data_IF_312325911805
#
_entry.id   IF_312325911805
#
_cell.length_a   1.000
_cell.length_b   1.000
_cell.length_c   1.000
_cell.angle_alpha   90.00
_cell.angle_beta   90.00
_cell.angle_gamma   90.00
#
_symmetry.space_group_name_H-M   'P 1'
#
loop_
_entity.id
_entity.type
_entity.pdbx_description
1 polymer ?
#
# COMPACT_ATOMS: atom_id res chain seq x y z
N UNK A 1 -9.07 -11.49 14.93
CA UNK A 1 -8.37 -11.37 13.89
C UNK A 1 -8.68 -12.53 12.55
N UNK A 2 -9.22 -12.89 11.86
CA UNK A 2 -9.13 -13.87 10.96
C UNK A 2 -8.07 -14.77 10.32
N UNK A 3 -7.28 -14.98 11.14
CA UNK A 3 -6.83 -16.04 11.30
C UNK A 3 -6.52 -17.05 10.13
N UNK A 4 -7.22 -17.58 9.40
CA UNK A 4 -7.87 -18.09 8.17
C UNK A 4 -7.30 -17.57 7.15
N UNK A 5 -7.19 -16.69 7.00
CA UNK A 5 -7.21 -15.66 5.51
C UNK A 5 -5.02 -16.16 5.79
N UNK A 6 -4.54 -15.21 6.06
CA UNK A 6 -2.94 -15.88 6.04
C UNK A 6 -2.60 -17.66 6.13
N UNK A 7 -3.06 -17.94 6.55
CA UNK A 7 -2.99 -19.37 6.58
C UNK A 7 -3.74 -20.26 4.95
N UNK A 8 -4.65 -19.79 4.85
CA UNK A 8 -5.25 -19.55 3.07
C UNK A 8 -4.52 -19.55 1.98
N UNK A 9 -3.43 -18.14 2.42
CA UNK A 9 -2.91 -17.16 1.18
C UNK A 9 -1.48 -17.93 1.12
N UNK A 10 -1.08 -18.69 2.50
CA UNK A 10 0.50 -19.47 2.66
C UNK A 10 0.20 -20.80 1.74
N UNK A 11 -1.00 -21.51 1.91
CA UNK A 11 -0.77 -22.37 0.78
C UNK A 11 -0.56 -22.43 -0.96
N UNK A 12 -0.39 -20.99 -1.16
CA UNK A 12 -0.23 -20.59 -2.64
C UNK A 12 0.61 -19.82 -3.13
N UNK A 13 1.06 -18.90 -1.83
CA UNK A 13 2.11 -17.59 -2.42
C UNK A 13 3.38 -17.52 -1.03
N UNK A 14 4.10 -16.99 -1.93
CA UNK A 14 5.14 -17.11 -0.89
C UNK A 14 5.25 -15.62 -0.46
N UNK A 15 5.01 -15.55 1.36
CA UNK A 15 5.67 -14.59 2.16
C UNK A 15 6.56 -13.78 2.02
N UNK A 16 6.25 -12.21 1.96
CA UNK A 16 7.48 -11.13 1.47
C UNK A 16 7.10 -10.30 2.77
N UNK A 17 8.81 -9.41 3.45
CA UNK A 17 8.60 -8.49 4.25
C UNK A 17 8.13 -7.81 3.81
N UNK A 18 7.15 -6.89 4.56
CA UNK A 18 6.76 -5.50 4.65
C UNK A 18 8.17 -4.68 3.53
N UNK A 19 9.10 -4.33 4.30
CA UNK A 19 10.44 -3.88 3.40
C UNK A 19 10.50 -4.30 1.98
N UNK A 20 11.08 -5.78 1.82
CA UNK A 20 10.46 -6.29 0.54
C UNK A 20 9.15 -5.82 -0.39
N UNK A 21 7.78 -5.83 0.15
CA UNK A 21 7.15 -5.44 -0.45
C UNK A 21 6.85 -3.80 -1.19
N UNK A 22 7.21 -2.76 0.15
CA UNK A 22 7.67 -1.73 0.00
C UNK A 22 8.53 -1.21 -1.19
N UNK A 23 9.64 -2.10 -1.14
CA UNK A 23 11.10 -1.51 -1.93
C UNK A 23 10.60 -2.14 -4.01
N UNK A 24 9.58 -3.45 -3.53
CA UNK A 24 9.00 -3.63 -4.91
C UNK A 24 8.00 -2.77 -5.61
N UNK A 25 7.07 -1.90 -4.11
CA UNK A 25 6.50 -0.92 -4.95
C UNK A 25 7.11 0.44 -5.40
N UNK A 26 8.42 0.58 -4.43
CA UNK A 26 8.80 1.86 -4.70
C UNK A 26 10.29 1.28 -4.98
N UNK A 27 11.05 1.40 -5.91
CA UNK A 27 12.30 0.88 -6.32
C UNK A 27 13.15 1.72 -5.76
N UNK A 28 14.47 1.66 -5.78
CA UNK A 28 15.52 2.21 -5.28
C UNK A 28 15.92 3.29 -6.10
N UNK A 29 15.78 4.34 -5.42
CA UNK A 29 16.01 5.82 -6.16
C UNK A 29 14.80 6.63 -7.33
N UNK A 30 13.52 6.30 -6.87
CA UNK A 30 12.27 6.28 -6.91
C UNK A 30 11.86 7.63 -6.11
N UNK A 31 12.22 7.48 -4.97
CA UNK A 31 11.57 8.44 -3.58
C UNK A 31 13.04 9.34 -3.33
N UNK A 32 12.42 10.28 -2.83
CA UNK A 32 13.51 11.48 -1.88
C UNK A 32 14.64 10.68 -1.25
N UNK A 33 15.65 11.17 -1.26
CA UNK A 33 16.78 10.87 -0.34
C UNK A 33 16.45 11.69 1.06
N UNK A 34 17.16 11.21 2.31
CA UNK A 34 16.53 11.87 3.52
C UNK A 34 17.77 12.72 3.01
N UNK A 35 16.92 13.94 3.77
CA UNK A 35 17.65 15.77 3.60
C UNK A 35 18.69 16.06 2.38
N UNK A 36 17.87 15.08 1.36
CA UNK A 36 18.40 16.01 0.03
C UNK A 36 17.24 15.89 -0.96
N UNK A 37 16.86 16.82 -1.49
CA UNK A 37 15.78 17.29 -2.22
C UNK A 37 16.10 17.45 -3.72
N UNK A 38 15.82 16.50 -4.54
CA UNK A 38 16.34 16.16 -5.75
C UNK A 38 15.18 16.94 -7.07
N UNK A 39 15.25 17.50 -7.42
CA UNK A 39 14.81 18.01 -8.77
C UNK A 39 14.01 16.64 -9.07
N UNK A 40 12.93 16.57 -9.22
CA UNK A 40 12.20 15.30 -9.71
C UNK A 40 11.60 14.24 -8.90
N UNK A 41 12.28 14.03 -7.66
CA UNK A 41 11.59 13.33 -6.72
C UNK A 41 11.06 13.40 -5.61
N UNK A 42 10.27 12.48 -5.58
CA UNK A 42 8.72 12.42 -4.56
C UNK A 42 8.89 12.18 -3.38
N UNK A 43 7.69 11.98 -2.47
CA UNK A 43 7.66 10.89 -1.09
C UNK A 43 6.69 10.09 -1.11
N UNK A 44 6.39 9.18 -0.89
CA UNK A 44 5.66 8.47 -0.17
C UNK A 44 5.17 8.75 1.11
N UNK A 45 4.28 8.33 1.59
CA UNK A 45 3.34 9.34 2.93
C UNK A 45 2.81 8.23 3.66
N UNK A 46 3.67 7.71 4.46
CA UNK A 46 2.61 6.89 5.89
C UNK A 46 1.91 7.82 6.62
N UNK A 47 0.24 7.22 7.06
CA UNK A 47 -0.11 7.88 7.77
C UNK A 47 -0.39 7.08 9.16
N UNK A 48 -0.17 7.58 10.04
CA UNK A 48 -0.12 6.57 11.70
C UNK A 48 -1.42 7.41 12.57
N UNK A 49 -2.47 6.31 12.38
CA UNK A 49 -3.43 7.18 13.55
C UNK A 49 -3.26 6.39 14.73
N UNK A 50 -3.44 7.75 15.59
CA UNK A 50 -3.06 7.42 17.01
C UNK A 50 -4.58 8.22 17.50
N UNK A 51 -4.89 6.82 18.52
CA UNK A 51 -6.30 6.48 18.81
C UNK A 51 -6.02 7.66 19.71
N UNK A 52 -7.42 8.13 20.21
CA UNK A 52 -7.76 9.74 20.96
C UNK A 52 -8.76 8.77 22.09
N UNK A 53 -9.27 10.06 23.39
CA UNK A 53 -10.22 9.26 24.05
C UNK A 53 -11.50 10.30 23.11
N UNK A 54 -12.48 9.10 23.58
CA UNK A 54 -13.68 9.56 22.80
C UNK A 54 -14.12 8.99 21.49
N UNK A 55 -13.99 7.60 20.98
CA UNK A 55 -13.52 7.33 19.61
C UNK A 55 -13.44 8.26 18.80
N UNK A 56 -12.61 9.18 18.78
CA UNK A 56 -11.50 10.03 17.79
C UNK A 56 -10.42 9.51 17.48
N UNK A 57 -9.70 9.82 16.48
CA UNK A 57 -8.29 9.33 16.12
C UNK A 57 -7.53 10.50 15.67
N UNK A 58 -6.20 10.92 15.78
CA UNK A 58 -5.59 11.65 15.20
C UNK A 58 -4.76 10.96 14.25
N UNK A 59 -4.59 11.80 12.85
CA UNK A 59 -3.63 11.98 12.06
C UNK A 59 -2.43 12.44 11.93
N UNK A 60 -1.15 11.42 12.10
CA UNK A 60 0.21 11.36 12.13
C UNK A 60 0.49 10.97 10.43
N UNK A 61 1.44 12.06 9.44
CA UNK A 61 1.85 12.15 8.52
C UNK A 61 3.63 12.23 9.04
N UNK A 62 4.33 10.78 8.01
CA UNK A 62 5.62 10.52 8.10
C UNK A 62 5.51 10.26 6.60
N UNK A 63 6.89 10.91 6.64
CA UNK A 63 7.46 11.49 4.96
C UNK A 63 8.61 10.00 4.75
N UNK A 64 8.21 8.66 3.83
CA UNK A 64 8.84 7.65 3.59
C UNK A 64 9.93 8.25 2.32
N UNK A 65 10.91 7.67 2.92
CA UNK A 65 12.21 8.54 1.66
C UNK A 65 12.67 7.03 1.13
N UNK A 66 13.71 7.16 -0.19
CA UNK A 66 14.51 6.23 -0.30
C UNK A 66 15.35 4.80 0.42
N UNK A 67 15.80 5.48 1.31
CA UNK A 67 16.11 4.26 2.36
C UNK A 67 15.01 3.69 3.03
N UNK A 68 13.95 3.71 3.04
CA UNK A 68 12.98 3.12 3.48
C UNK A 68 13.17 2.76 5.11
N UNK A 69 13.82 3.43 5.62
CA UNK A 69 14.59 3.78 7.65
C UNK A 69 13.51 3.75 8.17
N UNK A 70 12.25 4.81 7.52
CA UNK A 70 11.22 4.99 8.71
C UNK A 70 10.46 3.98 8.68
N UNK A 71 9.95 3.11 7.86
CA UNK A 71 9.22 2.05 7.60
C UNK A 71 9.18 1.15 8.81
N UNK A 72 10.84 0.81 9.05
CA UNK A 72 11.02 -0.14 9.98
C UNK A 72 10.83 0.50 11.53
N UNK A 73 10.94 1.75 11.95
CA UNK A 73 10.21 2.39 13.21
C UNK A 73 8.60 2.47 12.99
N UNK A 74 7.93 2.95 11.91
CA UNK A 74 6.82 2.57 11.97
C UNK A 74 6.08 0.97 12.21
N UNK A 75 6.59 0.02 11.14
CA UNK A 75 6.05 -1.28 11.45
C UNK A 75 6.10 -1.96 13.03
N UNK A 76 6.81 -1.13 13.95
CA UNK A 76 7.16 -1.64 15.23
C UNK A 76 5.91 -0.83 15.97
N UNK A 77 5.52 -0.25 15.38
CA UNK A 77 3.99 0.46 15.97
C UNK A 77 2.95 -0.29 16.46
N UNK A 78 2.72 0.10 17.80
CA UNK A 78 1.34 -0.37 17.82
C UNK A 78 -0.15 -0.01 16.89
N UNK A 79 0.32 0.78 16.25
CA UNK A 79 -0.87 1.93 16.15
C UNK A 79 -1.14 1.59 14.50
N UNK A 80 -2.38 1.67 13.80
CA UNK A 80 -2.54 1.23 12.19
C UNK A 80 -2.05 2.48 11.29
N UNK A 81 -1.14 2.01 10.34
CA UNK A 81 -0.40 2.09 9.45
C UNK A 81 -0.81 2.10 8.13
N UNK A 82 -1.45 3.46 7.59
CA UNK A 82 -1.55 3.50 5.93
C UNK A 82 -0.51 4.28 5.26
N UNK A 83 -0.21 3.61 3.94
CA UNK A 83 0.93 3.56 3.23
C UNK A 83 0.19 3.19 1.56
N UNK A 84 -0.12 4.40 0.74
CA UNK A 84 -0.50 4.04 -0.54
C UNK A 84 0.43 3.74 -1.76
N UNK A 85 0.34 3.28 -2.85
CA UNK A 85 1.09 3.23 -3.64
C UNK A 85 1.08 4.27 -4.51
N UNK A 86 1.32 5.32 -3.55
CA UNK A 86 1.51 7.08 -4.54
C UNK A 86 2.31 7.67 -3.85
N UNK A 87 3.25 8.36 -5.19
CA UNK A 87 3.98 9.45 -4.27
C UNK A 87 3.36 10.94 -4.11
N UNK A 88 4.21 11.98 -3.50
CA UNK A 88 3.75 13.34 -3.74
C UNK A 88 4.50 14.20 -3.31
N UNK A 89 4.51 15.52 -3.97
CA UNK A 89 4.72 16.70 -3.45
C UNK A 89 4.59 17.00 -2.21
N UNK A 90 6.00 17.47 -1.48
CA UNK A 90 5.71 18.09 0.17
C UNK A 90 5.16 16.88 1.10
N UNK A 91 4.67 17.40 1.69
CA UNK A 91 4.11 16.66 3.22
C UNK A 91 2.33 16.52 3.06
N UNK A 92 1.63 16.53 2.69
CA UNK A 92 0.10 16.32 2.08
C UNK A 92 -0.16 15.30 1.49
N UNK A 93 -0.88 14.28 1.95
CA UNK A 93 -1.53 13.40 1.66
C UNK A 93 -2.88 13.80 0.51
N UNK A 94 -2.85 14.83 -0.09
CA UNK A 94 -4.06 15.05 -1.03
C UNK A 94 -3.82 14.89 -2.53
N UNK A 95 -5.10 15.01 -3.37
CA UNK A 95 -4.96 14.68 -4.68
C UNK A 95 -3.96 15.71 -5.74
N UNK A 96 -4.18 16.94 -4.78
CA UNK A 96 -3.10 18.45 -5.76
C UNK A 96 -1.57 17.63 -5.60
N UNK A 97 -1.50 17.29 -4.60
CA UNK A 97 -0.01 16.76 -4.24
C UNK A 97 0.35 15.37 -4.88
N UNK A 98 -0.47 14.63 -5.31
CA UNK A 98 -0.11 13.14 -6.18
C UNK A 98 0.64 13.62 -7.07
N UNK A 99 1.74 12.65 -7.25
CA UNK A 99 2.86 12.91 -8.88
C UNK A 99 2.28 11.10 -9.22
N UNK A 100 3.33 10.22 -8.54
CA UNK A 100 2.84 9.13 -9.50
C UNK A 100 2.09 7.89 -8.79
N UNK A 101 1.63 7.25 -9.31
CA UNK A 101 0.84 5.95 -9.07
C UNK A 101 1.62 4.90 -9.60
N UNK A 102 2.16 4.00 -8.99
CA UNK A 102 3.02 2.92 -8.44
C UNK A 102 1.98 1.12 -8.90
N UNK A 103 1.14 1.28 -8.34
CA UNK A 103 0.56 0.16 -8.47
C UNK A 103 -1.28 0.78 -8.03
N UNK A 104 -2.02 -0.28 -8.47
CA UNK A 104 -3.82 -0.05 -8.22
C UNK A 104 -3.84 -0.91 -7.33
N UNK A 105 -4.77 -0.37 -6.44
CA UNK A 105 -5.01 -1.17 -5.17
C UNK A 105 -6.46 -1.48 -5.04
N UNK A 106 -7.07 -2.71 -5.10
CA UNK A 106 -8.39 -3.01 -4.85
C UNK A 106 -8.50 -3.31 -3.31
N UNK A 107 -9.39 -2.92 -2.56
CA UNK A 107 -9.27 -3.60 -1.26
C UNK A 107 -10.87 -3.99 -0.94
N UNK A 108 -10.27 -5.44 -0.69
CA UNK A 108 -12.05 -6.28 -0.43
C UNK A 108 -11.86 -7.15 1.15
N UNK A 109 -12.55 -5.65 2.25
CA UNK A 109 -12.89 -5.86 2.94
C UNK A 109 -14.47 -7.04 3.32
N UNK A 110 -14.19 -7.32 4.62
CA UNK A 110 -15.46 -8.09 5.18
C UNK A 110 -15.65 -9.58 4.81
N UNK A 111 -14.56 -10.22 4.02
CA UNK A 111 -13.78 -11.54 4.23
C UNK A 111 -14.09 -12.53 5.57
N UNK A 112 -15.14 -12.92 5.67
CA UNK A 112 -15.93 -13.40 6.89
C UNK A 112 -15.18 -15.37 6.74
N UNK A 113 -15.21 -15.51 5.74
CA UNK A 113 -15.07 -17.06 5.49
C UNK A 113 -14.37 -17.43 4.27
N UNK A 114 -13.81 -19.02 4.88
CA UNK A 114 -12.51 -19.09 3.32
C UNK A 114 -13.21 -19.42 1.89
N UNK A 115 -14.89 -19.28 1.96
CA UNK A 115 -15.02 -19.67 0.45
C UNK A 115 -14.87 -18.19 -0.62
N UNK A 116 -15.14 -17.43 0.26
CA UNK A 116 -14.73 -15.96 -0.35
C UNK A 116 -13.64 -16.04 -1.06
N UNK A 117 -12.58 -16.38 -0.29
CA UNK A 117 -11.24 -16.17 -0.68
C UNK A 117 -10.64 -17.50 -2.20
N UNK A 118 -11.72 -18.74 -1.72
CA UNK A 118 -11.69 -19.71 -3.23
C UNK A 118 -12.62 -19.37 -4.35
N UNK A 119 -13.73 -18.58 -3.83
CA UNK A 119 -14.48 -17.87 -4.98
C UNK A 119 -13.35 -16.79 -5.44
N UNK A 120 -12.99 -16.27 -5.15
CA UNK A 120 -12.07 -14.91 -5.66
C UNK A 120 -11.00 -15.51 -6.17
N UNK A 121 -10.23 -16.71 -5.67
CA UNK A 121 -9.16 -17.66 -6.76
C UNK A 121 -9.49 -18.00 -7.72
N UNK A 122 -10.96 -18.69 -7.79
CA UNK A 122 -11.92 -19.42 -8.57
C UNK A 122 -11.60 -18.31 -9.89
N UNK A 123 -11.98 -17.53 -9.61
CA UNK A 123 -12.13 -16.17 -10.68
C UNK A 123 -10.85 -16.02 -11.34
N UNK A 124 -9.91 -15.76 -10.66
CA UNK A 124 -8.70 -15.39 -11.41
C UNK A 124 -8.06 -16.39 -12.08
N UNK A 125 -8.34 -17.61 -12.15
CA UNK A 125 -7.38 -19.08 -12.27
C UNK A 125 -8.63 -19.10 -13.98
N UNK A 126 -9.63 -18.56 -13.75
CA UNK A 126 -10.18 -18.52 -14.79
C UNK A 126 -10.20 -17.42 -15.77
N UNK A 127 -9.43 -16.54 -15.49
CA UNK A 127 -9.19 -15.39 -16.19
C UNK A 127 -10.44 -13.73 -16.47
N UNK A 128 -11.30 -14.39 -14.96
CA UNK A 128 -12.26 -13.45 -15.07
C UNK A 128 -12.17 -11.89 -14.28
N UNK A 129 -10.75 -12.38 -12.94
CA UNK A 129 -10.26 -11.37 -12.63
C UNK A 129 -8.74 -11.00 -12.80
N UNK A 130 -7.71 -10.61 -13.34
CA UNK A 130 -6.56 -10.04 -13.52
C UNK A 130 -5.75 -10.99 -11.97
N UNK A 131 -4.97 -11.28 -11.87
CA UNK A 131 -4.27 -12.07 -11.06
C UNK A 131 -3.44 -11.08 -10.44
N UNK A 132 -3.17 -10.66 -9.00
CA UNK A 132 -2.73 -9.49 -8.89
C UNK A 132 -1.25 -9.70 -9.12
N UNK A 133 -0.53 -8.76 -8.53
CA UNK A 133 0.58 -8.90 -8.17
C UNK A 133 1.45 -9.60 -6.86
N UNK A 134 0.74 -8.70 -5.87
CA UNK A 134 0.80 -8.83 -4.38
C UNK A 134 -0.85 -8.94 -3.83
N UNK A 135 -0.53 -9.81 -2.96
CA UNK A 135 -2.03 -10.01 -1.67
C UNK A 135 -1.23 -9.08 -0.20
N UNK A 136 -1.86 -8.39 0.43
CA UNK A 136 -1.82 -7.84 1.22
C UNK A 136 -2.99 -7.87 2.24
N UNK A 137 -2.60 -8.74 3.48
CA UNK A 137 -3.72 -8.81 4.58
C UNK A 137 -3.76 -7.70 5.34
N UNK A 138 -4.67 -7.51 5.26
CA UNK A 138 -5.03 -5.62 6.35
C UNK A 138 -5.96 -6.03 7.85
N UNK A 139 -5.96 -7.49 7.84
CA UNK A 139 -6.76 -7.58 9.26
C UNK A 139 -7.74 -8.56 9.24
N UNK A 140 -8.50 -7.60 8.19
CA UNK A 140 -10.36 -8.03 8.17
C UNK A 140 -10.56 -8.45 7.12
N UNK A 141 -9.39 -7.78 6.01
CA UNK A 141 -9.86 -8.13 4.91
C UNK A 141 -8.27 -8.26 4.05
N UNK A 142 -8.28 -8.13 2.53
CA UNK A 142 -6.93 -8.59 2.03
C UNK A 142 -7.03 -7.28 0.60
N UNK A 143 -5.99 -7.11 0.90
CA UNK A 143 -5.98 -5.99 -0.57
C UNK A 143 -4.97 -6.19 -1.32
N UNK A 144 -5.67 -6.19 -2.78
CA UNK A 144 -4.74 -6.66 -4.22
C UNK A 144 -4.15 -5.92 -4.87
N UNK A 145 -3.12 -5.91 -4.76
CA UNK A 145 -1.88 -4.80 -5.78
C UNK A 145 -1.85 -5.53 -7.06
N UNK A 146 -1.89 -4.70 -7.97
CA UNK A 146 -1.42 -4.64 -9.19
C UNK A 146 -0.22 -3.37 -9.39
N UNK A 147 1.11 -4.08 -9.67
CA UNK A 147 1.88 -3.01 -9.93
C UNK A 147 2.53 -2.86 -11.25
N UNK A 148 2.09 -1.76 -11.67
CA UNK A 148 2.18 -0.82 -13.06
C UNK A 148 3.97 -0.93 -13.25
N UNK A 149 4.14 -1.58 -14.75
CA UNK A 149 5.32 -1.81 -15.44
C UNK A 149 6.05 -0.44 -15.32
N UNK A 150 5.83 0.66 -15.47
CA UNK A 150 5.84 2.50 -15.16
C UNK A 150 5.15 3.09 -14.36
N UNK A 151 5.58 3.69 -13.39
CA UNK A 151 4.15 4.78 -12.90
C UNK A 151 3.99 5.67 -13.90
N UNK A 152 2.32 5.39 -13.26
CA UNK A 152 1.46 6.58 -13.89
C UNK A 152 1.71 7.58 -13.21
N UNK A 153 1.84 9.11 -14.32
CA UNK A 153 1.63 10.80 -13.49
C UNK A 153 0.53 10.69 -13.07
N UNK A 154 0.67 11.53 -11.96
CA UNK A 154 -1.21 12.11 -11.52
C UNK A 154 -1.35 13.35 -11.79
N UNK A 155 -1.44 13.69 -13.59
CA UNK A 155 -1.64 15.24 -13.56
C UNK A 155 -3.39 15.16 -14.13
N UNK A 156 -3.69 16.44 -13.30
CA UNK A 156 -5.39 16.81 -13.51
C UNK A 156 -6.09 16.61 -14.51
N UNK A 157 -5.21 16.27 -15.75
CA UNK A 157 -5.92 15.69 -16.96
C UNK A 157 -5.67 14.45 -17.33
N UNK A 158 -5.07 13.61 -16.48
CA UNK A 158 -5.50 12.19 -16.38
C UNK A 158 -6.20 11.58 -15.67
N UNK A 159 -6.59 11.89 -14.59
CA UNK A 159 -7.40 11.68 -13.23
C UNK A 159 -8.74 12.16 -13.67
N UNK A 160 -9.16 12.52 -14.77
CA UNK A 160 -10.64 13.14 -15.27
C UNK A 160 -11.15 11.96 -16.43
N UNK A 161 -9.94 11.46 -16.79
CA UNK A 161 -10.57 10.41 -17.63
C UNK A 161 -10.62 9.08 -17.16
#
# INVERSE_FOLDING_TARGET
MREFIPEYLGRFYDELTPQEFYRAIFPKGELEERGKQEHGKYNAIAVELLPKEENSVNARRHIITDDLRLLDELLKSDNFIIISPITYAGRSRVAANARFIYAITVDLDGITEEHYLTDLFFQMKNGFIPEPTYIVFSGTGIHLYYQLEKPIPCFKNIVKQ
#
